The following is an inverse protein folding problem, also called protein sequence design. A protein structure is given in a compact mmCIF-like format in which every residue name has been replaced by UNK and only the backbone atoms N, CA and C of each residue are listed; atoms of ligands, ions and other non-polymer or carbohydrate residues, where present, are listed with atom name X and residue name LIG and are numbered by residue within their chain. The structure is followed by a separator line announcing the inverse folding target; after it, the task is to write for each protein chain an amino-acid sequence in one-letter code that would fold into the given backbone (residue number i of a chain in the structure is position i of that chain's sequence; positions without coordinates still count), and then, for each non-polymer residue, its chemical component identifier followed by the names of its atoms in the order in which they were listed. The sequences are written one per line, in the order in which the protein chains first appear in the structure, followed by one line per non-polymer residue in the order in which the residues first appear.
data_IF_532330285027
#
_entry.id   IF_532330285027
#
_cell.length_a   1.000
_cell.length_b   1.000
_cell.length_c   1.000
_cell.angle_alpha   90.00
_cell.angle_beta   90.00
_cell.angle_gamma   90.00
#
_symmetry.space_group_name_H-M   'P 1'
#
loop_
_entity.id
_entity.type
_entity.pdbx_description
1 polymer ?
#
# COMPACT_ATOMS: atom_id res chain seq x y z
N UNK A 1 13.44 11.69 -4.96
CA UNK A 1 12.44 12.32 -6.03
C UNK A 1 13.27 12.79 -7.63
N UNK A 2 14.50 13.46 -7.52
CA UNK A 2 14.81 14.33 -8.65
C UNK A 2 15.62 13.16 -9.62
N UNK A 3 16.24 11.92 -8.99
CA UNK A 3 17.32 11.43 -9.70
C UNK A 3 16.02 10.20 -10.93
N UNK A 4 14.63 9.71 -9.79
CA UNK A 4 13.55 9.23 -10.46
C UNK A 4 13.13 10.00 -11.31
N UNK A 5 12.56 11.39 -11.40
CA UNK A 5 12.66 12.25 -12.41
C UNK A 5 13.58 12.20 -14.00
N UNK A 6 14.58 12.21 -13.65
CA UNK A 6 15.65 12.26 -14.53
C UNK A 6 15.44 10.81 -15.31
N UNK A 7 14.99 9.60 -14.60
CA UNK A 7 15.47 8.48 -15.57
C UNK A 7 13.55 8.58 -15.42
N UNK A 8 12.94 9.49 -15.92
CA UNK A 8 11.27 9.23 -16.09
C UNK A 8 10.17 8.24 -15.68
N UNK A 9 11.03 8.28 -13.99
CA UNK A 9 9.97 7.18 -13.07
C UNK A 9 9.07 8.26 -12.65
N UNK A 10 7.64 8.25 -12.14
CA UNK A 10 7.03 8.18 -11.66
C UNK A 10 7.04 7.92 -9.33
N UNK A 11 6.51 9.13 -9.07
CA UNK A 11 7.23 9.01 -7.55
C UNK A 11 5.50 9.58 -6.84
N UNK A 12 5.44 8.75 -6.03
CA UNK A 12 4.19 9.17 -5.19
C UNK A 12 4.84 9.20 -3.57
N UNK A 13 4.07 9.99 -2.45
CA UNK A 13 4.31 9.71 -1.42
C UNK A 13 5.70 11.22 -0.88
N UNK A 14 5.46 11.44 0.45
CA UNK A 14 6.84 11.97 0.97
C UNK A 14 6.74 11.59 2.64
N UNK A 15 7.98 11.10 3.02
CA UNK A 15 8.48 10.49 3.52
C UNK A 15 8.09 11.41 5.33
N UNK A 16 8.42 12.49 5.22
CA UNK A 16 7.60 13.81 6.31
C UNK A 16 6.67 14.56 6.80
N UNK A 17 6.00 14.96 5.14
CA UNK A 17 5.10 15.74 4.98
C UNK A 17 3.51 14.73 4.60
N UNK A 18 2.48 15.75 5.43
CA UNK A 18 0.94 15.07 4.93
C UNK A 18 0.51 15.96 3.86
N UNK A 19 0.96 16.34 2.86
CA UNK A 19 -0.01 16.78 1.39
C UNK A 19 -0.56 16.02 0.37
N UNK A 20 -1.54 16.74 -0.14
CA UNK A 20 -2.02 16.35 -1.22
C UNK A 20 -1.42 16.15 -2.46
N UNK A 21 -0.30 17.26 -2.69
CA UNK A 21 1.21 17.33 -3.55
C UNK A 21 1.98 16.10 -3.54
N UNK A 22 1.15 14.77 -3.21
CA UNK A 22 2.14 13.44 -3.01
C UNK A 22 1.14 12.60 -3.97
N UNK A 23 0.00 13.50 -4.98
CA UNK A 23 -0.78 12.46 -5.79
C UNK A 23 0.03 12.30 -7.37
N UNK A 24 -0.15 11.16 -7.56
CA UNK A 24 0.72 10.64 -8.72
C UNK A 24 -0.79 10.32 -9.66
N UNK A 25 -0.92 10.75 -11.28
CA UNK A 25 -1.96 10.31 -11.90
C UNK A 25 -1.60 9.26 -13.32
N UNK A 26 -1.88 8.88 -13.48
CA UNK A 26 -1.59 7.65 -14.79
C UNK A 26 -2.92 7.06 -15.38
N UNK A 27 -3.40 7.08 -16.46
CA UNK A 27 -4.18 6.75 -17.17
C UNK A 27 -5.89 6.70 -16.46
N UNK A 28 -6.04 7.52 -15.58
CA UNK A 28 -7.55 7.41 -14.89
C UNK A 28 -7.25 6.50 -13.97
N UNK A 29 -6.03 6.72 -13.20
CA UNK A 29 -5.58 5.95 -11.91
C UNK A 29 -4.55 7.42 -11.27
N UNK A 30 -5.56 7.59 -9.84
CA UNK A 30 -4.58 8.66 -9.19
C UNK A 30 -4.22 7.47 -7.34
N UNK A 31 -2.69 8.04 -7.14
CA UNK A 31 -1.81 7.23 -6.72
C UNK A 31 -2.04 8.33 -5.16
N UNK A 32 -2.28 8.42 -3.90
CA UNK A 32 -1.75 8.78 -2.78
C UNK A 32 -0.91 7.74 -2.11
N UNK A 33 -0.20 8.56 -1.14
CA UNK A 33 0.89 7.73 -0.44
C UNK A 33 1.66 8.50 0.88
N UNK A 34 1.30 7.66 2.57
CA UNK A 34 1.43 8.57 3.88
C UNK A 34 2.34 7.78 4.19
N UNK A 35 2.96 8.27 5.17
CA UNK A 35 3.80 7.56 5.99
C UNK A 35 3.23 7.66 7.58
N UNK A 36 2.91 6.62 8.49
CA UNK A 36 2.27 6.51 9.46
C UNK A 36 3.24 6.20 10.59
N UNK A 37 4.67 5.67 10.20
CA UNK A 37 5.45 5.30 11.02
C UNK A 37 6.35 6.61 11.71
N UNK A 38 6.87 6.42 13.08
CA UNK A 38 7.28 7.45 14.03
C UNK A 38 8.18 7.56 13.30
N UNK A 39 9.09 9.15 13.25
CA UNK A 39 8.43 10.13 14.06
C UNK A 39 7.66 11.18 12.98
N UNK A 40 7.10 10.77 11.68
CA UNK A 40 6.73 10.92 11.07
C UNK A 40 5.15 10.22 10.80
N UNK A 41 4.01 10.76 11.72
CA UNK A 41 2.80 10.50 11.53
C UNK A 41 1.84 11.64 11.19
N UNK A 42 2.03 11.17 9.99
CA UNK A 42 0.39 11.77 9.13
C UNK A 42 -0.99 11.46 10.32
N UNK A 43 -1.56 12.71 10.78
CA UNK A 43 -2.75 12.46 11.21
C UNK A 43 -3.53 11.87 10.43
N UNK A 44 -4.70 10.70 10.94
CA UNK A 44 -5.68 10.02 10.51
C UNK A 44 -6.95 10.89 9.69
N UNK A 45 -7.23 12.58 10.69
CA UNK A 45 -7.82 12.94 9.62
C UNK A 45 -7.93 13.81 8.81
N UNK A 46 -6.48 13.94 8.73
CA UNK A 46 -5.92 14.85 7.58
C UNK A 46 -5.69 13.96 6.61
N UNK A 47 -5.45 13.17 6.56
CA UNK A 47 -5.51 11.50 5.50
C UNK A 47 -6.80 11.29 5.08
N UNK A 48 -7.54 11.40 5.60
CA UNK A 48 -9.00 11.11 5.13
C UNK A 48 -9.92 12.53 4.57
N UNK A 49 -8.92 13.55 4.86
CA UNK A 49 -9.87 14.77 4.51
C UNK A 49 -9.18 15.26 2.78
N UNK A 50 -7.70 14.76 2.42
CA UNK A 50 -7.00 14.86 1.74
C UNK A 50 -7.48 13.37 0.51
N UNK A 51 -8.00 12.49 1.10
CA UNK A 51 -8.55 11.50 0.12
C UNK A 51 -9.89 11.59 0.06
N UNK A 52 -10.64 12.36 0.70
CA UNK A 52 -12.05 12.71 0.02
C UNK A 52 -11.98 14.19 -0.78
N UNK A 53 -11.20 15.04 -0.52
CA UNK A 53 -10.62 16.48 -1.39
C UNK A 53 -10.35 15.58 -3.17
N UNK A 54 -9.25 14.75 -3.39
CA UNK A 54 -8.76 14.45 -4.38
C UNK A 54 -9.42 13.44 -4.81
N UNK A 55 -10.43 12.88 -4.17
CA UNK A 55 -11.71 12.21 -4.91
C UNK A 55 -12.66 12.92 -5.07
N UNK A 56 -13.18 13.97 -4.66
CA UNK A 56 -13.98 14.93 -5.25
C UNK A 56 -13.51 15.70 -6.88
N UNK A 57 -12.12 16.33 -6.37
CA UNK A 57 -11.62 16.94 -7.47
C UNK A 57 -11.42 16.08 -8.33
N UNK A 58 -11.35 14.93 -8.19
CA UNK A 58 -11.04 13.97 -9.56
C UNK A 58 -11.77 12.19 -9.27
N UNK A 59 -13.63 12.61 -10.00
CA UNK A 59 -14.19 11.96 -9.34
C UNK A 59 -14.73 10.31 -10.08
N UNK A 60 -13.97 10.55 -11.20
CA UNK A 60 -13.80 9.33 -12.60
C UNK A 60 -12.44 8.47 -12.03
N UNK A 61 -11.35 9.25 -11.45
CA UNK A 61 -10.19 8.31 -11.38
C UNK A 61 -10.39 7.39 -10.18
N UNK A 62 -10.10 6.05 -10.41
CA UNK A 62 -10.05 4.84 -9.44
C UNK A 62 -8.51 5.11 -8.76
N UNK A 63 -8.87 5.62 -7.62
CA UNK A 63 -7.83 5.87 -6.21
C UNK A 63 -7.55 5.26 -5.27
N UNK A 64 -6.07 4.64 -5.32
CA UNK A 64 -5.41 3.79 -4.53
C UNK A 64 -4.85 4.61 -3.94
N UNK A 65 -4.61 4.27 -2.00
CA UNK A 65 -3.91 4.82 -0.92
C UNK A 65 -3.28 3.96 -0.75
N UNK A 66 -1.62 4.71 -0.78
CA UNK A 66 -0.53 3.63 0.03
C UNK A 66 -0.41 3.74 0.92
N UNK A 67 0.01 2.98 2.22
CA UNK A 67 0.06 3.13 3.46
C UNK A 67 1.88 2.60 4.24
N UNK A 68 1.97 2.99 4.22
CA UNK A 68 3.48 2.90 5.13
C UNK A 68 3.18 3.07 6.79
N UNK A 69 2.17 1.84 7.38
CA UNK A 69 1.83 1.56 8.75
C UNK A 69 2.08 0.89 9.15
N UNK A 70 1.34 0.68 10.90
CA UNK A 70 1.39 -0.33 11.55
C UNK A 70 2.58 -0.37 12.36
N UNK A 71 2.83 -2.10 13.19
CA UNK A 71 4.07 -1.90 13.86
C UNK A 71 4.21 -3.62 13.01
N UNK A 72 6.24 -3.17 13.26
CA UNK A 72 6.94 -4.38 12.82
C UNK A 72 6.47 -6.01 13.06
N UNK A 73 6.39 -6.65 12.23
CA UNK A 73 6.19 -8.14 12.72
C UNK A 73 5.46 -8.59 13.36
N UNK A 74 4.58 -7.54 12.93
CA UNK A 74 3.09 -8.16 13.48
C UNK A 74 2.16 -8.94 12.42
N UNK A 75 1.34 -9.79 12.91
CA UNK A 75 0.89 -10.97 11.78
C UNK A 75 -0.37 -10.21 11.19
N UNK A 76 -0.91 -9.89 12.41
CA UNK A 76 -2.29 -9.36 12.43
C UNK A 76 -2.75 -7.24 12.42
N UNK A 77 -3.39 -7.29 11.41
CA UNK A 77 -3.59 -5.30 11.26
C UNK A 77 -4.05 -5.32 12.72
N UNK A 78 -3.59 -3.91 13.61
CA UNK A 78 -4.14 -3.63 14.78
C UNK A 78 -5.88 -2.60 14.04
N UNK A 79 -6.48 -2.82 14.79
CA UNK A 79 -7.70 -2.02 15.00
C UNK A 79 -7.36 -0.64 14.64
N UNK A 80 -6.47 0.11 15.56
CA UNK A 80 -5.93 1.28 14.61
C UNK A 80 -5.63 1.33 12.91
N UNK A 81 -5.48 0.56 12.82
CA UNK A 81 -5.11 0.59 11.44
C UNK A 81 -6.48 0.17 10.64
N UNK A 82 -7.22 -0.75 11.12
CA UNK A 82 -8.34 -1.21 10.69
C UNK A 82 -9.30 0.32 10.62
N UNK A 83 -9.60 0.71 11.64
CA UNK A 83 -10.53 2.10 11.93
C UNK A 83 -9.56 2.94 10.81
N UNK A 84 -8.28 3.30 10.54
CA UNK A 84 -7.97 4.29 9.51
C UNK A 84 -8.48 3.55 8.14
N UNK A 85 -8.17 2.25 7.90
CA UNK A 85 -8.47 1.76 6.59
C UNK A 85 -9.76 1.90 6.10
N UNK A 86 -11.36 1.92 7.15
CA UNK A 86 -12.19 2.18 6.55
C UNK A 86 -12.83 3.58 6.89
N UNK A 87 -12.06 4.47 7.51
CA UNK A 87 -12.08 6.16 7.24
C UNK A 87 -11.63 6.44 5.09
N UNK A 88 -10.28 5.82 5.23
CA UNK A 88 -9.61 5.85 3.99
C UNK A 88 -10.62 5.71 2.83
N UNK A 89 -11.50 4.26 3.60
CA UNK A 89 -12.45 4.03 2.29
C UNK A 89 -14.05 4.50 2.18
N UNK A 90 -14.12 4.98 2.98
CA UNK A 90 -15.33 5.90 3.51
C UNK A 90 -14.85 7.32 2.88
N UNK A 91 -13.89 8.18 3.17
CA UNK A 91 -13.39 8.99 2.33
C UNK A 91 -13.45 8.76 0.64
N UNK A 92 -13.40 7.86 -0.26
CA UNK A 92 -13.66 8.01 -1.29
C UNK A 92 -12.42 6.78 -1.96
N UNK A 93 -11.08 6.41 -1.08
CA UNK A 93 -10.69 5.35 -1.60
C UNK A 93 -10.94 4.29 -2.49
N UNK A 94 -10.40 3.99 -3.70
CA UNK A 94 -10.83 2.35 -4.20
C UNK A 94 -10.37 1.62 -3.99
N UNK A 95 -9.06 1.54 -3.55
CA UNK A 95 -8.04 0.49 -3.00
C UNK A 95 -7.02 0.92 -2.12
N UNK A 96 -6.56 -0.02 -1.27
CA UNK A 96 -5.55 0.26 0.06
C UNK A 96 -4.74 -0.43 -0.48
N UNK A 97 -3.23 -0.35 -0.20
CA UNK A 97 -2.02 -1.46 0.08
C UNK A 97 -0.78 -0.54 0.77
N UNK A 98 -0.70 -1.97 2.00
CA UNK A 98 -0.33 -1.35 3.06
C UNK A 98 0.89 -1.89 3.33
N UNK A 99 2.24 -1.14 3.67
CA UNK A 99 3.48 -1.67 4.02
C UNK A 99 4.10 -1.30 5.72
N UNK A 100 4.94 -1.96 5.81
CA UNK A 100 5.56 -1.26 7.11
C UNK A 100 5.79 -2.85 7.92
N UNK A 101 4.51 -3.53 8.29
CA UNK A 101 5.34 -4.82 9.31
C UNK A 101 6.17 -5.66 8.99
N UNK A 102 7.00 -5.73 7.77
CA UNK A 102 7.97 -6.53 6.85
C UNK A 102 7.29 -7.88 6.92
N UNK A 103 6.20 -8.86 7.01
CA UNK A 103 4.91 -9.43 6.95
C UNK A 103 3.74 -9.44 6.64
N UNK A 104 3.34 -10.87 5.43
CA UNK A 104 2.23 -10.45 4.97
C UNK A 104 0.97 -10.24 5.65
N UNK A 105 0.00 -9.14 5.83
CA UNK A 105 -1.28 -9.24 6.45
C UNK A 105 -2.07 -9.54 6.30
N UNK A 106 -3.41 -9.79 6.50
CA UNK A 106 -4.50 -10.12 5.85
C UNK A 106 -4.77 -9.18 5.07
N UNK A 107 -6.26 -9.49 4.05
CA UNK A 107 -6.40 -9.03 3.12
C UNK A 107 -8.15 -8.91 3.55
N UNK A 108 -8.61 -7.74 3.40
CA UNK A 108 -10.13 -7.06 4.07
C UNK A 108 -10.63 -6.88 2.67
N UNK A 109 -11.96 -6.98 2.43
CA UNK A 109 -13.08 -6.57 1.88
C UNK A 109 -14.04 -5.62 2.53
N UNK A 110 -14.28 -4.23 2.29
CA UNK A 110 -14.28 -3.42 3.22
C UNK A 110 -15.72 -2.56 2.05
N UNK A 111 -17.22 -2.79 2.36
CA UNK A 111 -18.25 -1.60 1.22
C UNK A 111 -18.23 -2.13 -0.08
N UNK A 112 -17.45 -3.61 -0.34
CA UNK A 112 -16.85 -3.74 -1.93
C UNK A 112 -15.62 -3.26 -2.49
N UNK A 113 -14.72 -2.83 -1.61
CA UNK A 113 -13.29 -2.45 -1.73
C UNK A 113 -12.33 -2.90 -1.03
N UNK A 114 -10.87 -3.36 -1.42
CA UNK A 114 -10.07 -4.74 -1.13
C UNK A 114 -8.85 -3.46 -0.23
N UNK A 115 -8.78 -3.72 0.93
CA UNK A 115 -8.17 -3.33 1.52
C UNK A 115 -6.56 -4.22 2.22
N UNK A 116 -4.99 -4.19 1.24
CA UNK A 116 -4.08 -5.22 1.46
C UNK A 116 -3.37 -4.07 2.95
N UNK A 117 -3.62 -4.93 4.05
CA UNK A 117 -2.70 -4.59 5.25
C UNK A 117 -1.02 -4.12 5.12
N UNK A 118 -0.54 -5.24 4.50
CA UNK A 118 1.26 -5.45 4.39
C UNK A 118 1.06 -6.69 3.23
N UNK A 119 1.64 -6.21 2.38
CA UNK A 119 2.06 -7.05 1.57
C UNK A 119 3.77 -7.90 1.94
N UNK A 120 4.01 -7.54 2.73
CA UNK A 120 5.44 -8.01 3.39
C UNK A 120 6.59 -6.98 2.36
N UNK A 121 7.63 -7.97 2.26
CA UNK A 121 9.04 -8.08 1.92
C UNK A 121 8.74 -8.19 0.23
N UNK A 122 9.33 -7.93 -0.70
CA UNK A 122 9.70 -7.82 -2.28
C UNK A 122 11.16 -8.06 -2.38
N UNK A 123 12.24 -6.78 -2.06
CA UNK A 123 13.38 -7.23 -2.14
C UNK A 123 13.71 -6.88 -1.03
N UNK A 124 14.83 -7.30 0.03
CA UNK A 124 14.28 -7.22 1.26
C UNK A 124 16.23 -7.92 1.90
N UNK A 125 17.36 -6.86 2.61
CA UNK A 125 18.76 -7.41 2.94
C UNK A 125 18.47 -8.56 3.93
N UNK A 126 18.36 -9.34 3.37
CA UNK A 126 18.58 -10.86 4.67
C UNK A 126 19.88 -10.62 6.18
N UNK A 127 19.11 -10.98 7.05
CA UNK A 127 19.81 -10.74 8.34
C UNK A 127 19.33 -12.26 9.10
N UNK A 128 20.87 -12.93 9.13
CA UNK A 128 19.89 -13.96 9.82
C UNK A 128 18.79 -14.01 10.88
N UNK A 129 19.37 -12.98 11.55
CA UNK A 129 18.52 -12.30 12.67
C UNK A 129 16.79 -12.29 12.75
N UNK A 130 16.39 -11.80 11.63
CA UNK A 130 15.00 -11.79 11.13
C UNK A 130 14.24 -13.08 11.33
N UNK A 131 12.85 -12.96 11.26
CA UNK A 131 11.49 -13.97 11.16
C UNK A 131 12.12 -13.98 9.63
N UNK A 132 11.29 -15.77 9.30
CA UNK A 132 11.70 -16.11 8.49
C UNK A 132 10.19 -15.75 7.29
N UNK A 133 9.39 -15.19 8.09
CA UNK A 133 8.21 -14.92 7.42
C UNK A 133 8.75 -13.51 6.62
N UNK A 134 9.51 -12.55 6.95
CA UNK A 134 10.38 -11.23 6.53
C UNK A 134 10.53 -11.60 5.00
N UNK A 135 11.06 -12.82 4.93
CA UNK A 135 11.60 -13.59 3.58
C UNK A 135 10.02 -13.87 3.00
N UNK A 136 9.06 -13.81 3.03
CA UNK A 136 7.96 -13.65 1.94
C UNK A 136 7.20 -12.08 2.16
N UNK A 137 6.69 -12.29 1.02
CA UNK A 137 6.07 -10.93 0.77
C UNK A 137 4.92 -11.86 -0.64
N UNK A 138 4.01 -10.29 -1.22
CA UNK A 138 2.93 -10.62 -2.07
C UNK A 138 2.93 -9.32 -2.86
N UNK A 139 3.62 -9.97 -4.31
CA UNK A 139 3.03 -9.14 -5.58
C UNK A 139 1.60 -9.31 -5.62
N UNK A 140 1.03 -8.31 -6.05
CA UNK A 140 -0.74 -7.71 -6.46
C UNK A 140 -0.47 -7.88 -7.63
N UNK A 141 -0.98 -8.34 -8.59
CA UNK A 141 -1.52 -7.51 -9.91
C UNK A 141 -2.89 -7.30 -10.79
N UNK A 142 -3.26 -6.07 -10.96
CA UNK A 142 -4.16 -5.39 -10.43
C UNK A 142 -5.02 -4.94 -12.20
N UNK A 143 -6.45 -5.44 -12.67
CA UNK A 143 -6.94 -4.86 -13.75
C UNK A 143 -8.03 -4.35 -13.48
N UNK A 144 -7.90 -2.54 -13.55
CA UNK A 144 -9.24 -2.12 -13.52
C UNK A 144 -9.91 -1.95 -14.65
N UNK A 145 -11.30 -2.24 -14.11
CA UNK A 145 -12.42 -1.74 -15.63
C UNK A 145 -13.47 -1.14 -14.88
N UNK A 146 -14.36 -0.54 -15.60
CA UNK A 146 -15.52 0.64 -14.87
C UNK A 146 -16.02 -0.13 -13.85
N UNK A 147 -16.73 -1.25 -14.22
CA UNK A 147 -17.79 -2.29 -13.36
C UNK A 147 -17.17 -3.33 -12.65
N UNK A 148 -15.76 -3.69 -12.57
CA UNK A 148 -14.67 -4.42 -11.83
C UNK A 148 -14.06 -4.24 -11.76
N UNK A 149 -12.98 -4.41 -10.75
CA UNK A 149 -11.20 -5.07 -10.04
C UNK A 149 -11.29 -6.63 -10.39
N UNK A 150 -10.38 -6.62 -11.28
CA UNK A 150 -9.75 -8.11 -11.28
C UNK A 150 -8.70 -7.81 -10.43
N UNK A 151 -8.21 -8.96 -9.62
CA UNK A 151 -6.64 -8.96 -9.04
C UNK A 151 -6.34 -10.37 -9.01
N UNK A 152 -4.74 -10.08 -9.17
CA UNK A 152 -4.05 -11.85 -9.21
C UNK A 152 -3.05 -11.74 -8.08
N UNK A 153 -2.97 -12.73 -7.36
CA UNK A 153 -1.81 -12.54 -6.09
C UNK A 153 -0.78 -13.86 -6.70
N UNK A 154 0.40 -13.39 -6.48
CA UNK A 154 1.95 -14.26 -6.56
C UNK A 154 2.76 -13.81 -5.38
N UNK A 155 2.47 -15.09 -4.47
CA UNK A 155 3.37 -14.78 -3.67
C UNK A 155 4.93 -14.99 -3.99
N UNK A 156 5.73 -14.34 -3.32
CA UNK A 156 7.44 -14.86 -3.62
C UNK A 156 8.09 -14.64 -2.49
N UNK A 157 9.40 -15.16 -2.34
CA UNK A 157 10.41 -15.61 -1.48
C UNK A 157 11.63 -15.03 -2.12
N UNK A 158 11.82 -14.23 -0.57
CA UNK A 158 12.94 -13.55 -0.97
C UNK A 158 14.54 -14.48 -0.64
N UNK A 159 15.93 -14.66 -1.51
CA UNK A 159 16.94 -15.60 -1.39
C UNK A 159 17.65 -14.39 -1.62
N UNK A 160 18.95 -14.01 -0.47
CA UNK A 160 20.00 -13.16 -0.73
C UNK A 160 19.24 -11.95 -1.32
N UNK A 161 18.28 -11.44 -1.16
CA UNK A 161 17.80 -10.38 -1.90
C UNK A 161 16.97 -10.40 -3.11
N UNK A 162 17.14 -11.90 -3.41
CA UNK A 162 16.65 -11.91 -4.92
C UNK A 162 15.40 -12.62 -5.01
N UNK A 163 14.23 -11.91 -5.11
CA UNK A 163 12.75 -12.47 -4.98
C UNK A 163 12.58 -13.30 -6.18
N UNK A 164 11.82 -14.30 -6.12
CA UNK A 164 11.04 -15.61 -6.95
C UNK A 164 9.71 -16.03 -6.51
N UNK A 165 8.99 -16.43 -7.70
CA UNK A 165 7.52 -16.97 -7.11
C UNK A 165 7.79 -18.21 -6.22
N UNK A 166 6.85 -18.43 -5.02
CA UNK A 166 6.82 -19.57 -4.82
C UNK A 166 6.30 -20.78 -5.31
N UNK A 167 6.40 -21.73 -5.67
CA UNK A 167 6.07 -23.10 -6.71
C UNK A 167 4.55 -23.21 -5.58
N UNK A 168 3.85 -23.81 -5.94
CA UNK A 168 2.51 -24.32 -5.76
C UNK A 168 3.22 -25.71 -5.87
N UNK A 169 3.22 -26.19 -4.39
CA UNK A 169 3.56 -27.54 -4.17
C UNK A 169 2.25 -28.46 -4.01
N UNK A 170 1.29 -28.69 -5.09
CA UNK A 170 -0.25 -29.22 -4.75
C UNK A 170 0.05 -30.70 -4.39
#
# INVERSE_FOLDING_TARGET
KEFLKKANIGSVGHPVECDKDFLSKEDGIAFLAFNKTFPFNCPDNEIAEIVKTTKAENPDDFLIVMLHWGVEYQFHSSLAQQNLAHQIIDAGADLIIGHHPHVVQEIEEYKGKLIFYSLGNFIFDYDRYFLKETLQGLVVGLEIYPEKLVYRLFPVKTHLSQPSLMEHNY
#
